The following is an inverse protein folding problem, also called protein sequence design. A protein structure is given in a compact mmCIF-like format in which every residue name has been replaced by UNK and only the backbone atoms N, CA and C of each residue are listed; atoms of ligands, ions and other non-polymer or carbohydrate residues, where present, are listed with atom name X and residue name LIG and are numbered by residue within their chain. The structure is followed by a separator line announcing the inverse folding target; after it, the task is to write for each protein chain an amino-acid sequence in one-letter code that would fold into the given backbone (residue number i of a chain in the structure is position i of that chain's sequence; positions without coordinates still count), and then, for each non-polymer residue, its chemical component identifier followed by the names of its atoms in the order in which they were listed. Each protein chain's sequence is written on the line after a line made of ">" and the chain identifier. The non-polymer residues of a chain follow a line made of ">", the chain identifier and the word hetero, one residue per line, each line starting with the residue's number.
data_IF_576961349513
#
_entry.id   IF_576961349513
#
_cell.length_a   1.000
_cell.length_b   1.000
_cell.length_c   1.000
_cell.angle_alpha   90.00
_cell.angle_beta   90.00
_cell.angle_gamma   90.00
#
_symmetry.space_group_name_H-M   'P 1'
#
loop_
_entity.id
_entity.type
_entity.pdbx_description
1 polymer ?
#
# COMPACT_ATOMS: atom_id res chain seq x y z
N UNK A 1 66.68 11.33 4.70
CA UNK A 1 64.91 11.49 4.72
C UNK A 1 64.09 10.16 4.56
N UNK A 2 64.43 9.49 5.63
CA UNK A 2 62.99 7.99 5.54
C UNK A 2 61.73 8.35 6.28
N UNK A 3 60.73 8.50 5.91
CA UNK A 3 59.46 8.47 6.23
C UNK A 3 58.88 6.95 6.51
N UNK A 4 58.66 6.49 8.22
CA UNK A 4 57.99 5.34 8.65
C UNK A 4 57.18 4.77 7.81
N UNK A 5 57.32 3.99 7.67
CA UNK A 5 56.33 2.79 7.10
C UNK A 5 55.11 2.54 8.17
N UNK A 6 54.94 3.04 9.21
CA UNK A 6 53.82 3.10 10.24
C UNK A 6 52.78 4.08 9.65
N UNK A 7 52.55 4.77 9.06
CA UNK A 7 51.31 5.66 9.07
C UNK A 7 50.80 4.96 8.02
N UNK A 8 50.36 3.78 7.34
CA UNK A 8 49.77 3.17 6.61
C UNK A 8 49.00 1.89 7.34
N UNK A 9 49.67 1.29 8.13
CA UNK A 9 48.89 0.45 8.95
C UNK A 9 47.67 0.98 10.04
N UNK A 10 47.56 1.96 10.49
CA UNK A 10 47.02 2.64 11.02
C UNK A 10 45.51 3.21 10.11
N UNK A 11 45.50 3.67 9.14
CA UNK A 11 44.35 3.64 7.86
C UNK A 11 43.85 2.54 7.57
N UNK A 12 44.27 1.02 7.76
CA UNK A 12 43.36 -0.56 7.36
C UNK A 12 42.68 -0.88 8.54
N UNK A 13 43.35 0.09 9.87
CA UNK A 13 42.36 -0.22 10.89
C UNK A 13 41.20 0.43 11.14
N UNK A 14 40.56 1.39 10.76
CA UNK A 14 39.49 2.22 10.87
C UNK A 14 38.57 1.97 9.26
N UNK A 15 39.13 1.25 8.71
CA UNK A 15 37.96 0.68 7.48
C UNK A 15 37.41 -0.89 7.92
N UNK A 16 37.80 -1.73 9.56
CA UNK A 16 37.24 -2.95 9.53
C UNK A 16 35.97 -2.33 11.01
N UNK A 17 35.76 -0.97 11.14
CA UNK A 17 35.46 -0.57 12.44
C UNK A 17 33.84 0.14 11.98
N UNK A 18 33.35 0.31 10.46
CA UNK A 18 32.54 0.83 9.84
C UNK A 18 31.18 -0.17 9.31
N UNK A 19 31.51 -1.60 10.24
CA UNK A 19 30.66 -2.33 9.63
C UNK A 19 29.90 -3.19 11.39
N UNK A 20 30.29 -2.52 12.20
CA UNK A 20 29.38 -2.50 12.94
C UNK A 20 28.41 -2.06 13.75
N UNK A 21 26.94 -2.41 13.86
CA UNK A 21 25.87 -1.71 14.18
C UNK A 21 25.41 -0.28 14.03
N UNK A 22 25.25 0.03 12.52
CA UNK A 22 23.79 0.62 12.45
C UNK A 22 22.62 -0.45 13.07
N UNK A 23 22.05 0.38 14.66
CA UNK A 23 21.02 -0.22 15.25
C UNK A 23 20.08 -0.41 13.93
N UNK A 24 19.73 -1.58 13.84
CA UNK A 24 19.12 -2.27 13.20
C UNK A 24 17.72 -1.34 13.03
N UNK A 25 17.38 -1.16 11.79
CA UNK A 25 16.03 -0.38 11.43
C UNK A 25 14.91 -0.96 11.54
N UNK A 26 15.44 -2.47 12.10
CA UNK A 26 13.98 -3.58 13.23
C UNK A 26 13.73 -2.80 14.45
N UNK A 27 15.29 -1.98 15.03
CA UNK A 27 14.13 -1.44 16.68
C UNK A 27 12.66 -0.54 16.69
N UNK A 28 12.53 0.00 15.56
CA UNK A 28 11.49 0.52 15.53
C UNK A 28 9.69 0.03 14.80
N UNK A 29 10.71 -1.62 14.55
CA UNK A 29 9.33 -2.84 13.65
C UNK A 29 8.87 -4.06 14.59
N UNK A 30 9.63 -4.10 15.92
CA UNK A 30 9.46 -5.00 16.57
C UNK A 30 8.67 -4.56 17.74
N UNK A 31 8.45 -3.26 17.80
CA UNK A 31 6.68 -3.04 18.79
C UNK A 31 5.68 -2.79 17.97
N UNK A 32 4.93 -3.19 17.13
CA UNK A 32 4.18 -2.87 16.15
C UNK A 32 3.20 -3.79 16.25
N UNK A 33 1.96 -3.91 16.40
CA UNK A 33 1.00 -5.15 15.67
C UNK A 33 1.15 -5.35 14.27
N UNK A 34 2.13 -5.96 14.12
CA UNK A 34 2.53 -5.99 12.18
C UNK A 34 1.28 -6.31 11.99
N UNK A 35 0.49 -7.12 12.36
CA UNK A 35 -0.50 -7.24 11.75
C UNK A 35 -1.77 -6.44 11.11
N UNK A 36 -1.71 -5.24 12.16
CA UNK A 36 -2.46 -3.62 11.88
C UNK A 36 -1.89 -3.10 10.90
N UNK A 37 -0.31 -2.94 11.02
CA UNK A 37 0.43 -2.31 9.55
C UNK A 37 -0.15 -3.12 8.10
N UNK A 38 0.12 -4.58 8.57
CA UNK A 38 -0.45 -5.22 7.39
C UNK A 38 -1.55 -5.39 6.66
N UNK A 39 -2.83 -5.15 7.36
CA UNK A 39 -4.16 -4.88 7.18
C UNK A 39 -4.31 -3.80 6.69
N UNK A 40 -3.44 -2.61 7.26
CA UNK A 40 -4.31 -1.41 6.42
C UNK A 40 -3.39 -0.99 5.43
N UNK A 41 -2.06 -1.53 4.89
CA UNK A 41 -1.18 -1.51 4.10
C UNK A 41 -1.93 -1.91 2.65
N UNK A 42 -2.25 -3.04 2.94
CA UNK A 42 -2.88 -4.35 2.23
C UNK A 42 -4.60 -3.47 1.43
N UNK A 43 -5.31 -2.81 2.85
CA UNK A 43 -6.65 -2.15 2.08
C UNK A 43 -6.06 -1.04 1.53
N UNK A 44 -5.40 -0.22 1.81
CA UNK A 44 -4.41 0.89 1.13
C UNK A 44 -4.43 0.61 -0.46
N UNK A 45 -3.37 -0.71 -0.86
CA UNK A 45 -2.47 -1.12 -1.88
C UNK A 45 -3.89 -2.03 -2.90
N UNK A 46 -4.57 -2.60 -1.97
CA UNK A 46 -5.98 -2.85 -2.77
C UNK A 46 -6.62 -1.85 -3.56
N UNK A 47 -7.35 -1.18 -2.68
CA UNK A 47 -7.78 0.13 -3.21
C UNK A 47 -6.77 0.80 -4.52
N UNK A 48 -5.75 1.28 -4.06
CA UNK A 48 -5.09 2.63 -5.11
C UNK A 48 -5.15 1.14 -6.55
N UNK A 49 -5.16 -0.71 -6.42
CA UNK A 49 -4.97 -1.13 -7.80
C UNK A 49 -6.24 -0.92 -8.35
N UNK A 50 -7.24 -1.06 -7.85
CA UNK A 50 -8.52 -0.92 -8.63
C UNK A 50 -9.22 0.44 -8.75
N UNK A 51 -8.51 1.74 -8.11
CA UNK A 51 -8.75 2.88 -9.32
C UNK A 51 -7.63 3.10 -10.17
N UNK A 52 -6.76 2.08 -10.11
CA UNK A 52 -6.01 1.99 -10.96
C UNK A 52 -6.46 0.92 -12.62
N UNK A 53 -6.70 0.35 -12.34
CA UNK A 53 -7.58 -0.60 -13.13
C UNK A 53 -8.93 0.05 -13.47
N UNK A 54 -9.51 0.66 -13.11
CA UNK A 54 -10.74 1.69 -13.48
C UNK A 54 -10.67 2.69 -14.51
N UNK A 55 -9.22 3.05 -14.11
CA UNK A 55 -8.57 4.62 -14.28
C UNK A 55 -8.42 4.13 -15.98
N UNK A 56 -7.48 2.84 -16.17
CA UNK A 56 -7.07 2.24 -17.59
C UNK A 56 -8.42 1.27 -18.11
N UNK A 57 -9.18 0.74 -17.67
CA UNK A 57 -10.88 0.50 -17.82
C UNK A 57 -11.93 1.68 -18.51
N UNK A 58 -11.48 2.74 -17.97
CA UNK A 58 -12.00 4.37 -18.76
C UNK A 58 -11.64 4.66 -19.59
N UNK A 59 -10.16 4.37 -19.70
CA UNK A 59 -9.76 4.79 -21.28
C UNK A 59 -10.56 4.14 -22.98
N UNK A 60 -11.07 3.32 -22.49
CA UNK A 60 -12.25 2.23 -23.66
C UNK A 60 -13.08 3.64 -23.52
N UNK A 61 -13.65 3.60 -24.84
CA UNK A 61 -15.02 4.13 -25.37
C UNK A 61 -15.77 3.42 -24.71
N UNK A 62 -17.09 4.20 -25.30
CA UNK A 62 -18.95 3.42 -24.55
C UNK A 62 -18.99 3.27 -23.65
N UNK A 63 -20.27 2.20 -23.53
CA UNK A 63 -20.49 1.73 -22.45
C UNK A 63 -19.73 0.95 -21.68
N UNK A 64 -19.10 -0.04 -21.82
CA UNK A 64 -17.76 -0.34 -20.95
C UNK A 64 -17.44 0.09 -19.92
N UNK A 65 -16.82 1.29 -20.28
CA UNK A 65 -15.69 2.40 -19.37
C UNK A 65 -16.71 2.57 -18.75
N UNK A 66 -18.11 3.25 -19.11
CA UNK A 66 -18.84 3.91 -17.86
C UNK A 66 -19.16 2.81 -17.06
N UNK A 67 -19.80 1.45 -17.41
CA UNK A 67 -20.07 0.43 -16.33
C UNK A 67 -18.88 0.40 -15.24
N UNK A 68 -17.75 0.54 -15.42
CA UNK A 68 -16.52 -0.15 -15.05
C UNK A 68 -16.23 1.17 -14.10
N UNK A 69 -16.30 2.26 -14.23
CA UNK A 69 -16.16 3.36 -13.43
C UNK A 69 -17.34 3.41 -12.39
N UNK A 70 -18.96 3.60 -12.64
CA UNK A 70 -19.57 3.20 -11.77
C UNK A 70 -19.21 2.34 -10.71
N UNK A 71 -19.19 1.37 -11.05
CA UNK A 71 -18.90 -0.19 -10.87
C UNK A 71 -17.87 0.47 -9.36
N UNK A 72 -16.93 0.79 -9.95
CA UNK A 72 -15.63 1.03 -8.79
C UNK A 72 -16.31 2.32 -7.75
N UNK A 73 -16.55 2.97 -8.41
CA UNK A 73 -17.48 4.02 -7.21
C UNK A 73 -18.58 3.34 -6.77
N UNK A 74 -18.97 2.96 -6.80
CA UNK A 74 -20.15 2.20 -5.68
C UNK A 74 -19.07 1.44 -4.79
N UNK A 75 -18.27 0.23 -5.12
CA UNK A 75 -17.29 -0.28 -4.42
C UNK A 75 -16.49 0.10 -3.35
N UNK A 76 -16.26 1.49 -3.88
CA UNK A 76 -15.37 2.32 -3.19
C UNK A 76 -16.34 3.01 -1.71
N UNK A 77 -17.60 3.45 -2.24
CA UNK A 77 -18.42 4.00 -1.30
C UNK A 77 -18.77 2.43 -0.05
N UNK A 78 -19.18 1.30 -0.88
CA UNK A 78 -18.98 0.23 0.40
C UNK A 78 -18.17 0.27 1.11
N UNK A 79 -16.40 0.05 0.77
CA UNK A 79 -15.45 0.10 1.25
C UNK A 79 -14.95 1.48 2.36
N UNK A 80 -15.41 1.79 1.87
CA UNK A 80 -14.87 3.42 2.96
C UNK A 80 -14.90 3.81 4.11
N UNK A 81 -15.38 2.76 5.36
CA UNK A 81 -15.04 3.52 6.29
C UNK A 81 -13.64 2.58 6.38
N UNK A 82 -12.97 0.96 5.63
CA UNK A 82 -12.17 0.64 5.59
C UNK A 82 -11.07 1.41 5.33
N UNK A 83 -11.02 2.53 4.16
CA UNK A 83 -9.97 3.29 3.89
C UNK A 83 -9.76 4.01 5.00
N UNK A 84 -10.95 4.67 6.00
CA UNK A 84 -10.63 5.90 6.86
C UNK A 84 -9.66 4.72 8.06
N UNK A 85 -10.16 3.67 8.23
CA UNK A 85 -9.71 3.07 9.37
C UNK A 85 -8.03 2.89 9.07
N UNK A 86 -7.90 2.33 7.66
CA UNK A 86 -6.41 2.00 7.28
C UNK A 86 -5.35 3.10 7.08
N UNK A 87 -5.98 4.42 6.69
CA UNK A 87 -5.17 5.49 7.16
C UNK A 87 -5.25 6.29 8.39
N UNK A 88 -5.94 5.67 9.13
CA UNK A 88 -6.27 6.09 10.84
C UNK A 88 -5.04 5.34 11.52
N UNK A 89 -5.20 4.16 10.74
CA UNK A 89 -4.29 3.28 11.43
C UNK A 89 -2.47 3.51 11.15
N UNK A 90 -2.51 3.66 9.92
CA UNK A 90 -1.17 3.86 9.34
C UNK A 90 -0.68 5.37 9.79
N UNK A 91 -1.42 6.41 10.12
CA UNK A 91 -1.04 7.46 10.87
C UNK A 91 -0.64 7.31 12.14
N UNK A 92 -1.67 6.55 12.94
CA UNK A 92 -0.99 6.44 14.20
C UNK A 92 0.07 5.68 14.62
N UNK A 93 0.53 4.85 13.35
CA UNK A 93 2.12 4.10 13.30
C UNK A 93 3.07 4.93 12.95
N UNK A 94 2.84 6.16 12.30
CA UNK A 94 4.02 6.88 11.65
C UNK A 94 3.88 7.91 12.82
N UNK A 95 3.13 8.41 13.90
CA UNK A 95 3.02 9.25 14.60
C UNK A 95 3.95 8.60 16.08
N UNK A 96 4.12 7.13 15.86
CA UNK A 96 4.64 6.20 16.88
C UNK A 96 6.39 6.66 16.71
N UNK A 97 6.65 6.01 15.22
CA UNK A 97 7.75 5.85 14.76
C UNK A 97 8.67 6.56 13.88
N UNK A 98 8.09 7.85 13.55
CA UNK A 98 8.41 9.42 13.07
C UNK A 98 8.05 10.36 13.48
N UNK A 99 8.52 10.47 15.16
CA UNK A 99 7.94 11.48 16.33
C UNK A 99 8.59 12.67 16.39
N UNK A 100 9.77 13.01 15.76
CA UNK A 100 10.70 13.88 15.10
C UNK A 100 10.76 14.25 13.57
N UNK A 101 10.07 13.61 12.91
CA UNK A 101 10.17 13.76 11.59
C UNK A 101 9.31 14.86 10.72
N UNK A 102 8.29 15.14 11.70
CA UNK A 102 6.85 15.70 11.08
C UNK A 102 5.86 15.23 10.54
N UNK A 103 5.42 15.85 10.18
CA UNK A 103 3.77 15.54 9.17
C UNK A 103 4.92 14.92 7.89
N UNK A 104 6.14 15.86 7.38
CA UNK A 104 5.96 15.40 5.79
C UNK A 104 7.04 14.24 6.04
N UNK A 105 7.77 13.75 6.68
CA UNK A 105 8.64 12.31 7.06
C UNK A 105 7.58 11.12 6.79
N UNK A 106 6.51 11.33 8.05
CA UNK A 106 5.60 10.62 8.10
C UNK A 106 4.88 10.28 6.75
N UNK A 107 4.77 11.40 6.15
CA UNK A 107 3.44 11.39 4.64
C UNK A 107 4.65 10.34 3.97
N UNK A 108 5.88 10.67 4.02
CA UNK A 108 7.33 10.09 2.82
C UNK A 108 7.62 8.82 3.10
N UNK A 109 7.24 8.33 4.07
CA UNK A 109 7.47 6.78 5.23
C UNK A 109 6.11 6.14 4.03
N UNK A 110 4.70 6.62 4.45
CA UNK A 110 3.83 5.92 3.99
C UNK A 110 3.51 5.83 2.65
N UNK A 111 4.15 6.98 1.81
CA UNK A 111 3.84 7.35 0.74
C UNK A 111 4.84 6.00 -0.06
N UNK A 112 5.97 5.48 0.65
CA UNK A 112 7.14 4.64 0.28
C UNK A 112 7.09 3.45 0.11
N UNK A 113 6.03 3.01 1.57
CA UNK A 113 5.32 1.45 1.35
C UNK A 113 4.37 1.36 0.26
N UNK A 114 3.35 2.13 0.09
CA UNK A 114 2.44 2.28 -0.12
C UNK A 114 2.50 2.40 -1.64
N UNK A 115 3.52 3.29 -2.07
CA UNK A 115 3.99 3.16 -3.87
C UNK A 115 4.46 1.91 -4.51
N UNK A 116 5.51 1.44 -3.14
CA UNK A 116 6.11 0.11 -3.11
C UNK A 116 5.15 -1.10 -3.69
N UNK A 117 4.40 -1.19 -2.67
CA UNK A 117 3.56 -2.08 -2.87
C UNK A 117 2.25 -2.08 -4.25
N UNK A 118 1.82 -1.04 -3.81
CA UNK A 118 0.84 -0.71 -5.54
C UNK A 118 1.50 -0.48 -6.43
N UNK A 119 2.72 -0.28 -6.79
CA UNK A 119 3.71 -0.69 -8.02
C UNK A 119 4.20 -1.96 -8.15
N UNK A 120 4.12 -3.08 -7.53
CA UNK A 120 4.32 -4.23 -7.33
C UNK A 120 3.01 -5.19 -7.86
N UNK A 121 1.85 -4.81 -6.92
CA UNK A 121 0.66 -4.99 -7.08
C UNK A 121 -0.45 -5.04 -8.45
N UNK A 122 0.21 -3.52 -8.86
CA UNK A 122 -0.33 -2.96 -10.45
C UNK A 122 0.52 -3.79 -11.40
N UNK A 123 1.59 -3.70 -10.99
CA UNK A 123 2.45 -4.49 -12.58
C UNK A 123 1.71 -6.07 -12.67
N UNK A 124 1.43 -6.72 -11.87
CA UNK A 124 1.03 -8.32 -11.52
C UNK A 124 -0.71 -8.09 -12.15
N UNK A 125 -1.51 -7.21 -11.82
CA UNK A 125 -2.75 -7.03 -12.67
C UNK A 125 -2.63 -6.54 -14.36
N UNK A 126 -1.67 -5.45 -14.31
CA UNK A 126 -1.55 -5.34 -16.05
C UNK A 126 -0.74 -6.55 -16.58
N UNK A 127 -0.44 -7.89 -16.19
CA UNK A 127 0.02 -9.18 -16.48
C UNK A 127 -1.19 -9.76 -16.46
N UNK A 128 -2.27 -9.83 -15.76
CA UNK A 128 -3.47 -10.33 -15.74
C UNK A 128 -4.42 -9.95 -16.69
N UNK A 129 -4.84 -8.62 -17.03
CA UNK A 129 -4.95 -7.91 -18.31
C UNK A 129 -4.57 -8.04 -19.33
N UNK A 130 -3.65 -9.07 -19.95
CA UNK A 130 -3.32 -9.57 -21.00
C UNK A 130 -2.41 -8.45 -21.58
N UNK A 131 -0.80 -8.52 -20.89
CA UNK A 131 -0.33 -7.72 -21.35
C UNK A 131 -0.24 -6.20 -21.69
N UNK A 132 -0.72 -5.31 -21.20
CA UNK A 132 -0.99 -4.13 -20.95
C UNK A 132 -0.24 -3.84 -19.92
N UNK A 133 1.08 -2.95 -20.19
CA UNK A 133 2.60 -2.72 -19.37
C UNK A 133 2.13 -0.87 -18.64
N UNK A 134 2.68 -0.49 -17.78
CA UNK A 134 2.73 0.73 -17.04
C UNK A 134 3.06 1.79 -17.97
N UNK A 135 3.48 1.82 -18.79
CA UNK A 135 4.01 2.38 -19.79
C UNK A 135 3.53 2.43 -21.37
N UNK A 136 2.90 1.40 -21.36
CA UNK A 136 2.56 1.38 -23.04
C UNK A 136 1.02 1.39 -23.29
N UNK A 137 0.66 2.55 -24.54
CA UNK A 137 -0.50 2.79 -24.09
C UNK A 137 -1.65 1.94 -24.83
N UNK A 138 -1.49 0.45 -24.59
CA UNK A 138 -2.30 -0.87 -24.59
C UNK A 138 -3.00 -0.52 -24.04
N UNK A 139 -4.34 -0.35 -24.34
CA UNK A 139 -5.88 -0.75 -23.42
C UNK A 139 -6.10 -2.41 -23.19
N UNK A 140 -6.64 -2.48 -21.76
CA UNK A 140 -7.17 -4.22 -22.01
C UNK A 140 -8.56 -4.11 -22.45
N UNK A 141 -8.70 -5.98 -23.03
CA UNK A 141 -9.82 -5.68 -23.23
C UNK A 141 -11.08 -5.81 -22.73
N UNK A 142 -12.42 -5.30 -23.34
CA UNK A 142 -13.48 -4.89 -22.94
C UNK A 142 -14.06 -6.81 -21.86
N UNK A 143 -13.87 -7.27 -22.12
CA UNK A 143 -14.13 -8.89 -21.95
C UNK A 143 -13.61 -8.68 -20.20
N UNK A 144 -12.32 -8.29 -19.70
CA UNK A 144 -11.56 -8.07 -18.96
C UNK A 144 -11.73 -6.84 -18.06
N UNK A 145 -12.35 -5.71 -18.72
CA UNK A 145 -12.64 -4.50 -17.95
C UNK A 145 -14.40 -5.13 -17.50
N UNK A 146 -14.84 -5.76 -18.10
CA UNK A 146 -16.17 -6.01 -17.94
C UNK A 146 -16.41 -7.79 -16.77
N UNK A 147 -15.14 -8.20 -16.43
CA UNK A 147 -14.44 -9.05 -15.61
C UNK A 147 -14.28 -8.50 -14.36
N UNK A 148 -13.67 -7.50 -14.50
CA UNK A 148 -13.23 -6.48 -13.07
C UNK A 148 -14.81 -6.23 -12.44
N UNK A 149 -15.46 -5.12 -13.52
CA UNK A 149 -16.92 -4.60 -12.87
C UNK A 149 -17.72 -5.65 -12.16
N UNK A 150 -18.10 -7.23 -12.88
CA UNK A 150 -18.79 -7.74 -12.41
C UNK A 150 -18.16 -8.56 -11.08
N UNK A 151 -16.47 -8.99 -10.71
CA UNK A 151 -16.20 -9.02 -9.65
C UNK A 151 -16.68 -7.91 -8.43
N UNK A 152 -16.71 -6.66 -8.77
CA UNK A 152 -16.69 -5.74 -7.66
C UNK A 152 -18.14 -5.69 -7.21
N UNK A 153 -19.12 -5.71 -8.43
CA UNK A 153 -20.39 -6.14 -8.16
C UNK A 153 -20.54 -6.99 -7.41
N UNK A 154 -19.92 -8.18 -7.69
CA UNK A 154 -20.54 -9.55 -6.56
C UNK A 154 -20.09 -9.13 -5.45
N UNK A 155 -19.54 -8.50 -5.54
CA UNK A 155 -18.74 -8.20 -3.52
C UNK A 155 -17.38 -8.77 -3.41
N UNK A 156 -17.10 -9.45 -4.53
CA UNK A 156 -15.26 -10.72 -4.16
C UNK A 156 -14.53 -9.62 -3.96
N UNK A 157 -14.41 -8.57 -4.30
CA UNK A 157 -13.63 -7.68 -3.68
C UNK A 157 -13.42 -6.63 -2.19
N UNK A 158 -14.85 -7.10 -1.60
CA UNK A 158 -14.98 -6.25 -0.86
C UNK A 158 -14.38 -6.75 1.03
N UNK A 159 -13.76 -5.54 1.28
CA UNK A 159 -12.83 -5.74 2.65
C UNK A 159 -13.57 -6.40 3.93
N UNK A 160 -14.93 -6.36 3.99
CA UNK A 160 -15.39 -6.77 4.89
C UNK A 160 -15.66 -7.90 5.10
N UNK A 161 -15.79 -9.25 3.90
CA UNK A 161 -15.61 -10.51 3.51
C UNK A 161 -14.01 -10.97 3.11
N UNK A 162 -13.54 -9.74 2.91
CA UNK A 162 -11.66 -10.67 2.44
C UNK A 162 -11.31 -11.38 4.06
N UNK A 163 -11.05 -12.53 4.21
CA UNK A 163 -10.12 -13.54 5.03
C UNK A 163 -8.92 -12.59 5.40
N UNK A 164 -7.71 -11.92 4.36
CA UNK A 164 -6.65 -10.95 4.93
C UNK A 164 -6.91 -9.79 5.56
N UNK A 165 -8.17 -9.32 5.93
CA UNK A 165 -8.72 -7.91 6.37
C UNK A 165 -9.47 -7.96 7.21
N UNK A 166 -9.02 -8.99 8.38
CA UNK A 166 -10.20 -9.45 9.46
C UNK A 166 -9.54 -10.16 10.78
N UNK A 167 -8.87 -9.40 11.21
CA UNK A 167 -8.60 -9.51 12.46
C UNK A 167 -8.09 -7.70 13.54
N UNK A 168 -7.25 -7.69 13.25
CA UNK A 168 -6.31 -6.74 13.87
C UNK A 168 -6.98 -4.94 13.19
N UNK A 169 -6.90 -4.59 12.20
CA UNK A 169 -7.90 -3.67 11.34
C UNK A 169 -8.94 -3.52 12.07
N UNK A 170 -10.65 -4.56 11.69
CA UNK A 170 -11.57 -4.33 12.80
C UNK A 170 -11.85 -3.73 13.56
N UNK A 171 -10.63 -4.77 14.64
CA UNK A 171 -10.55 -4.99 15.93
C UNK A 171 -10.06 -3.25 16.69
N UNK A 172 -9.37 -2.65 15.83
CA UNK A 172 -8.64 -1.19 16.22
C UNK A 172 -10.30 -0.71 15.25
N UNK A 173 -10.55 -0.10 14.65
CA UNK A 173 -11.83 0.32 14.06
C UNK A 173 -13.03 0.29 14.93
N UNK A 174 -13.33 -0.72 15.66
CA UNK A 174 -14.29 -0.71 16.69
C UNK A 174 -13.23 -0.20 18.02
N UNK A 175 -12.39 -0.33 18.15
CA UNK A 175 -11.89 0.67 19.52
C UNK A 175 -11.97 2.16 19.17
N UNK A 176 -11.96 2.05 17.99
CA UNK A 176 -11.69 3.74 17.75
C UNK A 176 -13.03 4.24 17.19
N UNK A 177 -14.29 4.00 17.23
CA UNK A 177 -15.51 4.06 17.06
C UNK A 177 -15.87 4.48 15.59
N UNK A 178 -14.90 3.74 14.49
CA UNK A 178 -14.61 3.93 13.05
C UNK A 178 -15.80 3.42 12.69
N UNK A 179 -16.18 2.11 13.38
CA UNK A 179 -17.53 1.55 12.86
C UNK A 179 -19.00 1.68 12.88
N UNK A 180 -18.94 3.06 13.49
CA UNK A 180 -20.21 3.35 13.84
C UNK A 180 -20.78 4.85 12.95
N UNK A 181 -21.69 4.86 12.28
CA UNK A 181 -22.39 5.83 12.39
C UNK A 181 -23.33 5.61 10.56
N UNK A 182 -24.25 4.51 10.51
CA UNK A 182 -25.61 3.99 9.61
C UNK A 182 -25.71 2.71 9.07
N UNK A 183 -26.06 1.82 10.02
CA UNK A 183 -27.44 1.17 8.83
C UNK A 183 -28.31 0.13 10.25
N UNK A 184 -29.09 0.89 10.60
CA UNK A 184 -30.73 0.33 10.59
C UNK A 184 -31.11 0.96 9.32
#
# INVERSE_FOLDING_TARGET
>A
MTLPRFTLLFLLATATMAHGQSPSFNRYTDDLPQLLETDAVTVMARGMTHDFAAKICGRLDGDVAATVVAEVTEWRKRNDMFFRGASAALNEIGDRHLPVGGEQAKQGYFQSVLVTTAKATNQRLMKQLNGATLDNSVLPPEAACMGLSRMLHDGVGDFKNTPEVTRALVSYMQRKSILSSNTR
#
